data_IF_070082774071
#
_entry.id   IF_070082774071
#
_cell.length_a   1.000
_cell.length_b   1.000
_cell.length_c   1.000
_cell.angle_alpha   90.00
_cell.angle_beta   90.00
_cell.angle_gamma   90.00
#
_symmetry.space_group_name_H-M   'P 1'
#
loop_
_entity.id
_entity.type
_entity.pdbx_description
1 polymer ?
#
# COMPACT_ATOMS: atom_id res chain seq x y z
N UNK A 1 4.76 27.23 4.39
CA UNK A 1 5.18 26.30 4.44
C UNK A 1 4.39 25.38 4.00
N UNK A 2 4.89 24.23 2.79
CA UNK A 2 4.26 23.69 1.85
C UNK A 2 3.43 22.17 2.90
N UNK A 3 2.25 22.03 3.14
CA UNK A 3 2.05 20.92 3.49
C UNK A 3 1.48 19.84 2.67
N UNK A 4 1.84 19.57 1.59
CA UNK A 4 1.11 19.36 0.66
C UNK A 4 1.56 17.88 0.22
N UNK A 5 3.11 16.97 0.34
CA UNK A 5 3.62 16.19 0.39
C UNK A 5 3.61 14.96 1.44
N UNK A 6 3.74 13.90 0.85
CA UNK A 6 3.64 12.67 1.73
C UNK A 6 5.21 12.22 2.51
N UNK A 7 6.22 13.25 1.74
CA UNK A 7 7.58 13.24 2.30
C UNK A 7 7.69 14.71 2.22
N UNK A 8 9.25 14.80 2.89
CA UNK A 8 10.34 15.51 3.54
C UNK A 8 11.65 15.30 3.81
N UNK A 9 12.45 16.49 3.58
CA UNK A 9 13.89 16.36 3.79
C UNK A 9 14.27 16.78 4.95
N UNK A 10 14.71 15.90 5.90
CA UNK A 10 15.09 16.92 6.87
C UNK A 10 16.40 17.11 7.22
N UNK A 11 17.24 18.13 6.98
CA UNK A 11 18.66 19.03 7.11
C UNK A 11 18.69 19.18 8.53
N UNK A 12 19.78 18.67 8.71
CA UNK A 12 20.95 18.88 10.05
C UNK A 12 21.98 19.58 10.10
N UNK A 13 22.32 20.56 10.88
CA UNK A 13 23.64 21.62 10.90
C UNK A 13 24.48 21.20 9.48
N UNK A 14 24.72 20.36 9.43
CA UNK A 14 26.34 20.06 8.44
C UNK A 14 25.97 18.76 7.74
N UNK A 15 24.78 18.03 7.03
CA UNK A 15 24.79 16.91 6.54
C UNK A 15 24.12 16.54 5.35
N UNK A 16 24.12 15.15 4.82
CA UNK A 16 23.24 14.74 4.07
C UNK A 16 21.64 14.67 4.60
N UNK A 17 20.71 15.47 3.94
CA UNK A 17 19.88 14.84 4.48
C UNK A 17 19.18 13.73 4.59
N UNK A 18 18.33 13.54 5.75
CA UNK A 18 17.50 12.52 5.94
C UNK A 18 16.20 12.56 5.36
N UNK A 19 15.27 11.50 4.88
CA UNK A 19 14.05 11.55 4.17
C UNK A 19 12.75 11.10 5.31
N UNK A 20 11.44 11.34 5.53
CA UNK A 20 10.26 11.19 6.26
C UNK A 20 9.45 10.77 5.24
N UNK A 21 8.98 10.01 5.40
CA UNK A 21 7.92 9.48 4.07
C UNK A 21 6.83 8.78 4.70
N UNK A 22 5.53 9.03 4.59
CA UNK A 22 4.37 8.66 4.47
C UNK A 22 3.89 7.92 3.49
N UNK A 23 3.03 6.85 3.77
CA UNK A 23 2.84 5.91 2.98
C UNK A 23 1.42 5.27 3.60
N UNK A 24 0.52 4.14 3.18
CA UNK A 24 -0.52 3.71 3.89
C UNK A 24 -1.28 3.19 5.02
N UNK A 25 0.19 3.24 5.66
CA UNK A 25 0.37 2.37 7.15
C UNK A 25 0.18 1.13 7.17
N UNK A 26 0.28 0.11 7.89
CA UNK A 26 0.22 -1.44 8.46
C UNK A 26 -0.89 -1.44 8.91
N UNK A 27 -1.42 -0.48 9.49
CA UNK A 27 -3.18 -0.64 10.04
C UNK A 27 -4.24 -1.07 8.81
N UNK A 28 -3.57 -2.12 8.16
CA UNK A 28 -5.18 -2.59 6.90
C UNK A 28 -4.88 -3.88 6.88
N UNK A 29 -6.04 -4.22 5.93
CA UNK A 29 -6.28 -5.69 5.52
C UNK A 29 -4.87 -6.25 5.09
N UNK A 30 -4.31 -5.00 4.58
CA UNK A 30 -2.89 -5.27 3.50
C UNK A 30 -1.95 -5.82 3.74
N UNK A 31 -1.30 -6.61 3.09
CA UNK A 31 0.04 -7.11 3.50
C UNK A 31 1.07 -7.03 2.55
N UNK A 32 1.89 -6.59 2.62
CA UNK A 32 3.23 -6.61 1.66
C UNK A 32 4.47 -6.66 2.67
N UNK A 33 5.62 -7.45 1.87
CA UNK A 33 6.66 -7.32 2.33
C UNK A 33 7.83 -7.91 0.74
N UNK A 34 9.34 -7.47 0.85
CA UNK A 34 10.25 -7.78 -0.18
C UNK A 34 9.34 -9.51 -0.91
N UNK A 35 9.34 -10.40 0.28
CA UNK A 35 9.58 -11.65 -0.11
C UNK A 35 7.79 -11.87 -1.06
N UNK A 36 6.98 -11.29 -0.21
CA UNK A 36 5.42 -11.68 -0.64
C UNK A 36 4.98 -10.59 -0.52
N UNK A 37 4.93 -9.55 -1.98
CA UNK A 37 4.56 -8.30 -2.36
C UNK A 37 2.88 -8.33 -2.30
N UNK A 38 2.48 -7.15 -2.48
CA UNK A 38 1.03 -7.10 -2.24
C UNK A 38 0.81 -7.29 -4.13
N UNK A 39 0.73 -7.77 -4.68
CA UNK A 39 0.20 -7.71 -6.35
C UNK A 39 -0.79 -7.50 -6.95
N UNK A 40 -0.84 -6.64 -7.83
CA UNK A 40 -2.00 -6.35 -8.79
C UNK A 40 -1.59 -6.63 -9.88
N UNK A 41 -2.84 -7.28 -10.45
CA UNK A 41 -2.88 -7.97 -11.85
C UNK A 41 -3.89 -6.76 -12.84
N UNK A 42 -3.38 -6.38 -14.28
CA UNK A 42 -3.79 -5.23 -14.68
C UNK A 42 -3.93 -5.73 -15.86
N UNK A 43 -5.12 -6.02 -16.87
CA UNK A 43 -5.64 -6.76 -17.99
C UNK A 43 -6.74 -6.34 -18.46
N UNK A 44 -7.07 -6.77 -19.56
CA UNK A 44 -8.80 -6.67 -20.43
C UNK A 44 -8.57 -8.00 -20.53
N UNK A 45 -9.38 -8.61 -19.44
CA UNK A 45 -9.35 -10.08 -19.23
C UNK A 45 -10.49 -10.81 -19.75
N UNK A 46 -11.43 -10.28 -20.19
CA UNK A 46 -12.92 -10.85 -21.01
C UNK A 46 -12.55 -10.29 -22.70
N UNK A 47 -11.46 -9.27 -23.19
CA UNK A 47 -11.57 -8.85 -24.56
C UNK A 47 -12.49 -7.79 -24.50
N UNK A 48 -12.80 -7.01 -23.89
CA UNK A 48 -14.40 -6.30 -24.37
C UNK A 48 -13.73 -4.52 -24.51
N UNK A 49 -12.29 -4.46 -24.51
CA UNK A 49 -11.75 -3.36 -24.90
C UNK A 49 -11.51 -2.18 -23.72
N UNK A 50 -12.13 -2.34 -21.83
CA UNK A 50 -11.32 -2.15 -21.08
C UNK A 50 -10.35 -2.64 -20.37
N UNK A 51 -10.05 -1.96 -19.25
CA UNK A 51 -8.57 -2.78 -18.68
C UNK A 51 -9.15 -3.06 -16.92
N UNK A 52 -9.11 -4.16 -16.32
CA UNK A 52 -9.79 -4.76 -15.20
C UNK A 52 -8.54 -4.67 -14.26
N UNK A 53 -8.99 -4.40 -13.00
CA UNK A 53 -7.40 -4.43 -11.94
C UNK A 53 -7.88 -5.38 -11.12
N UNK A 54 -7.12 -6.41 -10.87
CA UNK A 54 -7.51 -7.22 -9.54
C UNK A 54 -6.31 -7.43 -8.68
N UNK A 55 -6.55 -7.03 -7.10
CA UNK A 55 -5.15 -6.78 -6.50
C UNK A 55 -5.47 -8.81 -5.66
N UNK A 56 -4.05 -9.07 -5.60
CA UNK A 56 -3.93 -10.20 -4.95
C UNK A 56 -2.81 -10.32 -3.87
N UNK A 57 -3.04 -10.80 -2.80
CA UNK A 57 -1.94 -11.17 -1.37
C UNK A 57 -1.80 -12.55 -0.81
N UNK A 58 -0.72 -12.43 -0.67
CA UNK A 58 0.05 -14.01 -0.42
C UNK A 58 -0.59 -14.63 0.99
N UNK A 59 -0.81 -15.73 1.15
CA UNK A 59 -1.49 -16.63 2.54
C UNK A 59 -0.27 -17.67 1.73
N UNK A 60 0.87 -17.98 2.99
CA UNK A 60 1.71 -18.87 2.61
C UNK A 60 2.45 -18.70 1.15
N UNK A 61 2.95 -19.08 0.23
CA UNK A 61 3.73 -19.33 -0.89
C UNK A 61 2.50 -18.75 -1.72
N UNK A 62 1.15 -18.76 -1.63
CA UNK A 62 0.48 -18.44 -2.78
C UNK A 62 -0.38 -17.37 -2.85
N UNK A 63 -0.27 -16.51 -4.04
CA UNK A 63 -1.30 -15.59 -4.10
C UNK A 63 -2.71 -15.45 -4.75
N UNK A 64 -3.80 -15.40 -3.72
CA UNK A 64 -4.76 -15.19 -3.84
C UNK A 64 -5.76 -14.07 -4.29
N UNK A 65 -6.79 -13.84 -4.81
CA UNK A 65 -7.49 -12.52 -4.93
C UNK A 65 -7.91 -12.14 -4.10
N UNK A 66 -8.06 -10.73 -3.53
CA UNK A 66 -8.46 -10.12 -2.62
C UNK A 66 -9.77 -9.69 -2.60
N UNK A 67 -10.63 -9.65 -4.00
CA UNK A 67 -11.69 -9.57 -4.69
C UNK A 67 -12.67 -10.51 -4.38
N UNK A 68 -13.76 -9.81 -3.92
CA UNK A 68 -15.11 -10.79 -3.72
C UNK A 68 -15.63 -11.43 -5.01
N UNK A 69 -16.09 -12.46 -4.56
CA UNK A 69 -17.09 -13.42 -6.00
C UNK A 69 -17.64 -11.98 -6.56
N UNK A 70 -18.60 -11.70 -5.76
CA UNK A 70 -19.48 -10.55 -6.55
C UNK A 70 -18.76 -9.40 -7.19
N UNK A 71 -18.16 -9.02 -6.43
CA UNK A 71 -17.85 -7.96 -7.16
C UNK A 71 -16.50 -8.17 -8.29
N UNK A 72 -16.18 -9.37 -8.45
CA UNK A 72 -15.17 -10.02 -9.40
C UNK A 72 -16.72 -10.27 -10.71
N UNK A 73 -17.26 -10.64 -10.48
CA UNK A 73 -18.84 -11.04 -11.57
C UNK A 73 -18.90 -9.52 -11.83
N UNK A 74 -18.74 -8.73 -11.02
CA UNK A 74 -19.08 -6.84 -11.54
C UNK A 74 -18.49 -5.93 -12.37
N UNK A 75 -16.92 -6.68 -12.37
CA UNK A 75 -16.09 -6.12 -13.28
C UNK A 75 -15.62 -6.56 -14.13
N UNK A 76 -15.84 -8.26 -14.39
CA UNK A 76 -15.70 -9.40 -15.29
C UNK A 76 -16.73 -10.47 -15.05
N UNK A 77 -17.93 -10.06 -16.18
CA UNK A 77 -19.14 -10.95 -16.22
C UNK A 77 -18.58 -12.46 -16.57
N UNK A 78 -17.78 -11.80 -17.60
CA UNK A 78 -17.90 -13.84 -18.30
C UNK A 78 -17.37 -14.66 -17.46
N UNK A 79 -16.69 -14.18 -16.23
CA UNK A 79 -16.33 -15.00 -15.16
C UNK A 79 -17.43 -16.04 -14.22
N UNK A 80 -19.04 -15.81 -14.52
CA UNK A 80 -19.69 -15.82 -13.51
C UNK A 80 -20.26 -17.38 -14.46
N UNK A 81 -19.90 -17.70 -15.36
CA UNK A 81 -20.30 -19.28 -15.86
C UNK A 81 -19.16 -20.16 -15.39
N UNK A 82 -17.99 -19.26 -14.94
CA UNK A 82 -16.71 -20.53 -14.75
C UNK A 82 -16.57 -20.52 -13.10
N UNK A 83 -17.49 -19.11 -12.55
CA UNK A 83 -17.19 -19.62 -10.80
C UNK A 83 -18.44 -19.34 -10.42
N UNK A 84 -19.36 -20.19 -10.53
CA UNK A 84 -21.09 -19.62 -10.64
C UNK A 84 -21.52 -20.07 -8.71
N UNK A 85 -20.23 -21.11 -7.90
CA UNK A 85 -20.40 -21.04 -6.52
C UNK A 85 -19.71 -20.49 -6.04
N UNK A 86 -19.81 -20.20 -4.72
CA UNK A 86 -18.44 -19.63 -4.21
C UNK A 86 -17.50 -20.70 -3.76
N UNK A 87 -17.86 -21.56 -3.78
CA UNK A 87 -17.08 -22.94 -3.00
C UNK A 87 -16.77 -23.19 -4.32
N UNK A 88 -16.54 -22.87 -5.68
CA UNK A 88 -15.48 -23.62 -6.65
C UNK A 88 -14.22 -21.78 -6.66
N UNK A 89 -14.81 -20.54 -6.14
CA UNK A 89 -13.69 -19.65 -5.94
C UNK A 89 -12.53 -19.58 -4.73
N UNK A 90 -13.33 -19.68 -3.40
CA UNK A 90 -12.71 -19.28 -2.34
C UNK A 90 -11.35 -19.95 -2.54
N UNK A 91 -10.83 -20.49 -2.99
CA UNK A 91 -9.41 -21.18 -2.66
C UNK A 91 -8.59 -21.29 -4.19
N UNK A 92 -9.31 -20.46 -5.20
CA UNK A 92 -8.62 -20.24 -6.35
C UNK A 92 -7.54 -19.05 -6.16
N UNK A 93 -6.35 -19.43 -6.62
CA UNK A 93 -5.07 -18.61 -7.10
C UNK A 93 -5.31 -17.77 -7.65
N UNK A 94 -4.48 -16.72 -7.90
CA UNK A 94 -4.37 -15.47 -9.03
C UNK A 94 -4.59 -15.98 -10.46
N UNK A 95 -3.40 -16.88 -10.58
CA UNK A 95 -3.14 -17.45 -11.71
C UNK A 95 -4.35 -18.67 -12.46
N UNK A 96 -4.97 -19.37 -11.21
CA UNK A 96 -5.90 -20.40 -11.46
C UNK A 96 -7.21 -19.48 -12.56
N UNK A 97 -7.20 -17.78 -12.06
CA UNK A 97 -8.72 -17.39 -12.09
C UNK A 97 -9.12 -17.09 -14.08
N UNK A 98 -7.40 -17.48 -14.74
CA UNK A 98 -7.60 -16.91 -15.91
C UNK A 98 -6.76 -18.23 -17.19
N UNK A 99 -6.59 -18.58 -17.83
CA UNK A 99 -6.00 -18.88 -18.57
C UNK A 99 -4.90 -18.77 -18.48
N UNK A 100 -3.75 -19.58 -18.81
CA UNK A 100 -2.17 -19.61 -18.78
C UNK A 100 -2.12 -18.53 -19.85
N UNK A 101 -2.63 -18.23 -21.37
CA UNK A 101 -2.16 -17.45 -22.06
C UNK A 101 -2.69 -15.82 -21.69
N UNK A 102 -3.58 -15.70 -20.72
CA UNK A 102 -4.31 -14.57 -20.24
C UNK A 102 -3.14 -14.21 -19.10
N UNK A 103 -2.56 -14.80 -18.24
CA UNK A 103 -1.71 -14.36 -17.05
C UNK A 103 -0.62 -14.16 -17.50
N UNK A 104 -0.31 -14.75 -18.76
CA UNK A 104 0.84 -14.86 -19.67
C UNK A 104 1.28 -13.22 -20.10
N UNK A 105 0.19 -12.47 -20.44
CA UNK A 105 0.10 -11.46 -21.00
C UNK A 105 -0.75 -10.47 -20.06
N UNK A 106 -0.65 -10.82 -18.64
CA UNK A 106 -0.91 -9.13 -17.78
C UNK A 106 -0.01 -8.78 -17.11
N UNK A 107 -0.20 -7.32 -17.24
CA UNK A 107 1.04 -6.71 -16.69
C UNK A 107 0.90 -6.72 -15.20
N UNK A 108 1.50 -6.72 -14.05
CA UNK A 108 1.87 -6.93 -12.91
C UNK A 108 2.50 -5.74 -11.79
N UNK A 109 1.98 -5.45 -11.11
CA UNK A 109 2.52 -4.28 -10.06
C UNK A 109 2.55 -4.71 -9.19
N UNK A 110 3.63 -4.32 -7.77
CA UNK A 110 3.99 -4.81 -6.92
C UNK A 110 3.93 -3.72 -6.05
N UNK A 111 3.85 -4.09 -4.42
CA UNK A 111 3.95 -3.31 -3.48
C UNK A 111 4.46 -3.71 -2.51
N UNK A 112 6.05 -3.55 -2.56
CA UNK A 112 6.57 -4.45 -0.86
C UNK A 112 6.63 -4.04 0.67
N UNK A 113 6.18 -2.53 0.48
CA UNK A 113 6.21 -2.10 1.61
C UNK A 113 4.96 -0.70 2.02
N UNK A 114 3.98 -0.91 2.89
CA UNK A 114 3.21 -0.21 3.21
C UNK A 114 3.34 0.62 4.22
N UNK A 115 4.66 0.62 5.14
CA UNK A 115 5.05 1.28 6.66
C UNK A 115 5.10 3.08 6.03
N UNK A 116 5.28 3.41 7.03
CA UNK A 116 5.60 5.17 6.54
C UNK A 116 7.09 5.18 7.61
N UNK A 117 8.15 5.56 6.74
CA UNK A 117 9.33 5.47 7.01
C UNK A 117 10.30 6.47 7.34
N UNK A 118 11.02 6.29 7.94
CA UNK A 118 12.59 7.02 7.86
C UNK A 118 13.37 6.54 7.34
N UNK A 119 14.13 7.23 6.41
CA UNK A 119 15.51 6.78 5.49
C UNK A 119 17.04 8.28 6.23
N UNK A 120 17.39 7.38 7.16
CA UNK A 120 18.48 7.81 7.53
C UNK A 120 19.47 7.78 6.79
N UNK A 121 20.04 8.61 6.30
CA UNK A 121 21.27 9.09 5.30
C UNK A 121 22.49 8.88 6.50
N UNK A 122 23.23 7.84 5.43
CA UNK A 122 24.29 7.10 6.28
C UNK A 122 25.39 8.03 5.51
N UNK A 123 26.14 9.11 6.18
CA UNK A 123 27.57 10.16 5.36
C UNK A 123 27.05 10.25 3.73
N UNK A 124 25.82 10.32 3.47
CA UNK A 124 25.36 10.48 1.57
C UNK A 124 25.85 9.33 0.75
N UNK A 125 26.39 8.23 1.57
CA UNK A 125 26.25 7.12 0.40
C UNK A 125 25.09 5.80 0.95
N UNK A 126 24.92 5.55 1.52
CA UNK A 126 23.17 4.70 1.52
C UNK A 126 22.52 5.71 2.65
N UNK A 127 21.36 4.68 2.47
CA UNK A 127 20.23 5.03 3.23
C UNK A 127 19.30 3.57 4.09
N UNK A 128 19.28 4.02 5.74
CA UNK A 128 18.82 2.90 6.43
C UNK A 128 17.46 3.42 6.28
N UNK A 129 16.70 2.06 6.44
CA UNK A 129 15.19 2.71 6.29
C UNK A 129 14.96 2.00 7.84
N UNK A 130 13.74 2.58 8.71
CA UNK A 130 13.75 2.61 9.73
C UNK A 130 12.34 2.83 9.98
N UNK A 131 11.09 1.78 10.27
CA UNK A 131 10.04 2.08 10.31
C UNK A 131 9.47 3.50 11.04
N UNK A 132 8.24 4.24 11.18
CA UNK A 132 7.81 5.42 11.82
C UNK A 132 7.08 4.45 13.13
N UNK A 133 6.90 4.91 14.18
CA UNK A 133 6.32 4.41 15.08
C UNK A 133 4.82 4.21 15.15
N UNK A 134 4.23 3.04 15.77
CA UNK A 134 3.12 2.19 15.70
C UNK A 134 1.79 3.45 15.23
N UNK A 135 1.76 4.48 15.85
CA UNK A 135 1.03 5.56 15.67
C UNK A 135 1.06 6.22 14.31
N UNK A 136 2.05 6.20 13.73
CA UNK A 136 2.35 6.46 12.44
C UNK A 136 1.94 5.76 11.30
N UNK A 137 1.32 4.65 11.74
CA UNK A 137 1.07 3.19 10.40
C UNK A 137 -0.64 3.13 10.97
N UNK A 138 -1.39 3.96 11.76
CA UNK A 138 -2.52 3.58 11.99
C UNK A 138 -3.24 4.18 11.01
N UNK A 139 -2.71 4.92 10.08
CA UNK A 139 -3.92 5.15 8.83
C UNK A 139 -2.89 5.64 7.69
N UNK A 140 -3.28 6.09 6.23
CA UNK A 140 -2.71 6.82 5.20
C UNK A 140 -2.48 8.00 5.36
N UNK A 141 -1.05 7.93 5.72
CA UNK A 141 0.29 9.79 5.82
C UNK A 141 -0.18 10.19 4.81
N UNK A 142 -0.57 11.42 4.07
CA UNK A 142 -0.59 12.24 2.93
C UNK A 142 0.20 13.26 3.27
N UNK A 143 0.15 14.27 4.66
CA UNK A 143 0.68 15.26 4.85
C UNK A 143 1.51 15.62 5.78
N UNK A 144 2.67 15.92 5.95
CA UNK A 144 4.01 15.87 6.79
C UNK A 144 4.22 17.25 7.44
N UNK A 145 4.67 17.66 8.33
CA UNK A 145 5.14 19.11 8.40
C UNK A 145 6.00 18.78 9.74
N UNK A 146 7.11 19.18 9.26
CA UNK A 146 8.49 18.71 10.51
C UNK A 146 8.48 20.43 10.75
N UNK A 147 9.10 20.85 11.71
CA UNK A 147 9.37 21.76 12.78
C UNK A 147 9.82 21.58 14.15
N UNK A 148 10.42 22.38 14.49
CA UNK A 148 11.03 22.46 16.00
C UNK A 148 9.53 22.99 16.89
N UNK A 149 8.60 21.94 17.15
CA UNK A 149 7.88 22.33 18.05
C UNK A 149 7.70 22.61 19.63
N UNK A 150 8.77 21.98 20.19
CA UNK A 150 9.10 22.09 21.38
C UNK A 150 10.39 22.57 21.80
N UNK A 151 11.11 23.29 20.95
CA UNK A 151 12.28 24.02 21.09
C UNK A 151 13.61 23.62 21.58
N UNK A 152 13.55 22.17 21.34
CA UNK A 152 14.84 21.51 21.67
C UNK A 152 15.71 21.07 20.51
N UNK A 153 16.05 22.45 19.72
CA UNK A 153 16.35 21.69 18.60
C UNK A 153 16.94 20.55 17.42
N UNK A 154 15.46 19.92 17.55
CA UNK A 154 15.42 18.53 17.25
C UNK A 154 13.85 18.58 15.94
N UNK A 155 13.75 17.74 14.88
CA UNK A 155 12.98 18.01 14.05
C UNK A 155 11.81 17.28 14.78
N UNK A 156 10.73 18.10 15.15
CA UNK A 156 8.77 17.33 15.37
C UNK A 156 8.79 17.15 14.25
N UNK A 157 7.55 15.98 14.40
CA UNK A 157 7.09 15.64 13.45
C UNK A 157 5.65 15.87 13.49
N UNK A 158 4.63 16.45 12.66
CA UNK A 158 2.96 16.56 12.70
C UNK A 158 3.00 15.71 11.51
N UNK A 159 2.22 14.61 11.60
CA UNK A 159 1.51 13.74 10.49
C UNK A 159 -0.29 14.07 10.31
N UNK A 160 -0.70 14.23 9.23
CA UNK A 160 -1.83 14.34 8.56
C UNK A 160 -2.19 13.09 7.74
N UNK A 161 -3.55 12.31 8.09
CA UNK A 161 -4.01 11.84 6.79
C UNK A 161 -5.33 10.69 7.08
N UNK A 162 -5.87 10.96 6.03
CA UNK A 162 -7.55 10.06 6.09
C UNK A 162 -7.66 9.30 4.49
N UNK A 163 -8.06 8.17 5.13
CA UNK A 163 -8.90 7.36 3.71
C UNK A 163 -9.98 6.99 3.45
N UNK A 164 -10.86 8.02 3.29
CA UNK A 164 -12.50 7.62 3.24
C UNK A 164 -12.97 6.99 2.13
N UNK A 165 -12.00 6.46 1.11
CA UNK A 165 -12.45 5.74 -0.20
C UNK A 165 -12.46 4.14 -0.09
N UNK A 166 -11.93 3.51 1.12
CA UNK A 166 -11.64 2.64 1.58
C UNK A 166 -12.70 1.63 1.62
N UNK A 167 -13.14 0.28 1.39
CA UNK A 167 -14.44 -0.41 2.07
C UNK A 167 -13.95 -0.65 3.15
N UNK A 168 -15.28 -0.48 4.37
CA UNK A 168 -14.94 -0.57 5.59
C UNK A 168 -14.40 -1.80 6.27
N UNK A 169 -14.16 -3.28 5.28
CA UNK A 169 -13.56 -4.16 5.95
C UNK A 169 -11.99 -4.68 5.05
N UNK A 170 -11.37 -3.37 4.95
CA UNK A 170 -9.84 -3.16 3.87
C UNK A 170 -9.35 -2.73 5.38
N UNK A 171 -9.58 -1.53 6.25
CA UNK A 171 -9.07 -0.47 7.25
C UNK A 171 -9.54 -0.62 8.31
N UNK A 172 -9.14 -0.53 9.82
CA UNK A 172 -10.05 -0.47 10.89
C UNK A 172 -9.65 0.72 11.72
N UNK A 173 -8.77 1.72 11.25
CA UNK A 173 -8.82 3.12 11.76
C UNK A 173 -8.99 4.18 10.54
N UNK A 174 -9.87 5.37 10.31
CA UNK A 174 -9.57 6.44 8.87
C UNK A 174 -8.74 7.32 9.48
N UNK A 175 -8.43 8.08 10.66
CA UNK A 175 -8.32 9.13 11.01
C UNK A 175 -6.97 9.36 12.44
N UNK A 176 -6.02 10.23 11.66
CA UNK A 176 -4.77 10.21 12.83
C UNK A 176 -4.24 11.58 12.68
N UNK A 177 -4.09 12.23 13.79
CA UNK A 177 -3.38 13.72 13.58
C UNK A 177 -2.15 13.02 14.85
N UNK A 178 -1.29 12.76 14.65
CA UNK A 178 0.00 12.54 15.67
C UNK A 178 0.98 13.39 15.59
N UNK A 179 1.23 13.99 16.49
CA UNK A 179 2.34 14.48 17.41
C UNK A 179 3.61 13.80 17.72
N UNK A 180 4.33 13.49 16.92
CA UNK A 180 5.85 12.88 17.31
C UNK A 180 6.69 14.10 17.94
N UNK A 181 7.34 14.18 19.24
CA UNK A 181 8.78 15.23 19.93
C UNK A 181 9.42 14.15 19.80
#
# INVERSE_FOLDING_TARGET
>A
MDFTTPWKLLFHKDSFPDIIIGNHGLNSFFRASESHPLTMYVNDFDRNGRTEQIMGMYYGDDLYPVVQLKDLWMQIPSLKKQFLKFENYKNKKMDELFSKEIIEDTDKVYVYNLASVYLKNIKGKEFSLVELPFDAQLSTVNSILVDDFNGDNLHDFIIGGNSTKIKPNMVSIQEIFLKCF
#
